data_IF_431439829038
#
_entry.id   IF_431439829038
#
_cell.length_a   1.000
_cell.length_b   1.000
_cell.length_c   1.000
_cell.angle_alpha   90.00
_cell.angle_beta   90.00
_cell.angle_gamma   90.00
#
_symmetry.space_group_name_H-M   'P 1'
#
loop_
_entity.id
_entity.type
_entity.pdbx_description
1 polymer ?
#
# COMPACT_ATOMS: atom_id res chain seq x y z
N UNK A 1 -33.09 59.05 -56.66
CA UNK A 1 -32.14 59.53 -56.36
C UNK A 1 -32.07 59.84 -54.92
N UNK A 2 -31.81 58.52 -54.43
CA UNK A 2 -31.05 58.78 -52.53
C UNK A 2 -30.56 57.53 -52.22
N UNK A 3 -29.43 57.50 -51.78
CA UNK A 3 -28.98 56.62 -51.55
C UNK A 3 -28.85 56.37 -50.14
N UNK A 4 -28.61 55.02 -50.02
CA UNK A 4 -28.78 54.48 -48.29
C UNK A 4 -27.57 54.87 -46.93
N UNK A 5 -28.31 54.63 -46.14
CA UNK A 5 -27.21 54.57 -45.53
C UNK A 5 -28.21 53.25 -44.13
N UNK A 6 -27.72 52.01 -44.27
CA UNK A 6 -27.94 50.92 -43.28
C UNK A 6 -26.77 51.53 -42.45
N UNK A 7 -27.40 51.41 -41.25
CA UNK A 7 -26.85 50.94 -40.41
C UNK A 7 -26.25 49.37 -39.78
N UNK A 8 -25.08 49.20 -39.72
CA UNK A 8 -24.71 47.82 -39.22
C UNK A 8 -23.91 48.70 -38.07
N UNK A 9 -24.78 48.04 -37.25
CA UNK A 9 -23.91 47.96 -35.48
C UNK A 9 -23.58 46.45 -35.91
N UNK A 10 -21.94 46.93 -35.77
CA UNK A 10 -21.19 45.37 -35.63
C UNK A 10 -21.51 45.23 -33.90
N UNK A 11 -21.89 44.18 -33.34
CA UNK A 11 -22.02 43.40 -32.53
C UNK A 11 -20.58 43.10 -31.98
N UNK A 12 -19.68 43.85 -31.40
CA UNK A 12 -18.70 43.28 -30.80
C UNK A 12 -18.48 42.29 -30.16
N UNK A 13 -18.71 41.38 -30.07
CA UNK A 13 -18.85 39.85 -29.21
C UNK A 13 -17.20 39.76 -28.94
N UNK A 14 -17.41 40.70 -27.39
CA UNK A 14 -15.42 39.91 -26.78
C UNK A 14 -15.88 38.65 -26.09
N UNK A 15 -15.83 37.98 -27.05
CA UNK A 15 -15.56 36.43 -26.48
C UNK A 15 -14.41 36.91 -25.38
N UNK A 16 -15.11 36.82 -24.14
CA UNK A 16 -14.14 36.42 -22.95
C UNK A 16 -13.66 35.42 -22.68
N UNK A 17 -12.54 34.76 -23.30
CA UNK A 17 -12.15 33.42 -22.83
C UNK A 17 -12.20 32.99 -21.44
N UNK A 18 -13.07 32.37 -21.15
CA UNK A 18 -13.77 31.95 -19.39
C UNK A 18 -12.03 31.58 -19.48
N UNK A 19 -11.43 32.17 -18.07
CA UNK A 19 -10.20 32.12 -17.88
C UNK A 19 -9.61 30.50 -17.50
N UNK A 20 -8.82 30.23 -18.05
CA UNK A 20 -7.63 29.10 -17.79
C UNK A 20 -8.12 28.61 -16.23
N UNK A 21 -8.28 27.54 -16.24
CA UNK A 21 -8.31 26.83 -14.88
C UNK A 21 -6.44 27.54 -14.23
N UNK A 22 -6.55 28.10 -13.26
CA UNK A 22 -4.97 27.95 -12.85
C UNK A 22 -4.59 26.69 -12.13
N UNK A 23 -4.20 26.39 -12.70
CA UNK A 23 -4.05 24.95 -12.09
C UNK A 23 -2.55 24.92 -11.57
N UNK A 24 -2.17 24.52 -10.33
CA UNK A 24 -0.90 24.74 -9.38
C UNK A 24 0.06 23.05 -9.79
N UNK A 25 0.80 23.77 -11.02
CA UNK A 25 1.70 22.31 -12.00
C UNK A 25 2.65 22.34 -10.55
N UNK A 26 2.89 20.94 -10.44
CA UNK A 26 4.83 20.74 -9.82
C UNK A 26 5.03 19.93 -10.37
N UNK A 27 6.48 19.71 -10.14
CA UNK A 27 7.25 19.02 -11.05
C UNK A 27 8.63 18.69 -10.48
N UNK A 28 8.80 17.34 -10.45
CA UNK A 28 9.91 16.62 -9.95
C UNK A 28 10.57 15.79 -11.33
N UNK A 29 11.87 15.55 -10.74
CA UNK A 29 13.10 14.85 -11.92
C UNK A 29 13.77 13.79 -10.74
N UNK A 30 13.61 12.95 -11.42
CA UNK A 30 14.70 11.50 -10.66
C UNK A 30 16.08 11.62 -11.45
N UNK A 31 16.42 12.31 -10.81
CA UNK A 31 18.31 12.80 -11.16
C UNK A 31 19.53 11.61 -11.94
N UNK A 32 18.50 10.42 -10.42
CA UNK A 32 19.33 8.90 -11.07
C UNK A 32 18.66 7.55 -10.76
N UNK A 33 18.08 7.59 -12.07
CA UNK A 33 17.36 5.88 -12.13
C UNK A 33 17.66 5.01 -11.96
N UNK A 34 17.45 4.16 -11.04
CA UNK A 34 17.78 3.04 -10.87
C UNK A 34 17.20 1.80 -12.04
N UNK A 35 17.99 0.84 -12.41
CA UNK A 35 18.12 -0.63 -12.96
C UNK A 35 16.36 -1.42 -12.85
N UNK A 36 16.30 -1.46 -13.96
CA UNK A 36 14.96 -2.86 -13.77
C UNK A 36 15.26 -3.64 -15.09
N UNK A 37 15.87 -5.04 -14.09
CA UNK A 37 15.74 -5.85 -14.92
C UNK A 37 14.36 -6.82 -15.24
N UNK A 38 14.52 -7.61 -16.40
CA UNK A 38 13.45 -8.31 -16.56
C UNK A 38 13.47 -9.37 -15.77
N UNK A 39 12.83 -10.16 -14.91
CA UNK A 39 12.72 -11.46 -14.02
C UNK A 39 12.12 -12.49 -14.67
N UNK A 40 12.48 -13.31 -14.84
CA UNK A 40 12.49 -14.86 -14.94
C UNK A 40 12.06 -15.70 -14.20
N UNK A 41 10.62 -15.80 -13.52
CA UNK A 41 10.68 -16.71 -12.72
C UNK A 41 11.15 -18.53 -12.69
N UNK A 42 11.89 -19.09 -11.69
CA UNK A 42 11.54 -20.35 -11.91
C UNK A 42 10.04 -20.94 -12.03
N UNK A 43 10.07 -21.99 -12.98
CA UNK A 43 8.28 -22.91 -13.15
C UNK A 43 8.29 -23.39 -12.11
N UNK A 44 6.99 -23.05 -11.26
CA UNK A 44 7.00 -23.31 -10.56
C UNK A 44 5.68 -24.55 -10.53
N UNK A 45 5.47 -25.31 -10.01
CA UNK A 45 4.50 -26.56 -9.78
C UNK A 45 3.28 -25.42 -9.77
N UNK A 46 2.44 -24.48 -10.19
CA UNK A 46 1.42 -24.28 -10.15
C UNK A 46 0.84 -23.70 -8.98
N UNK A 47 1.55 -24.26 -7.54
CA UNK A 47 1.12 -24.60 -6.72
C UNK A 47 1.45 -23.15 -5.22
N UNK A 48 0.46 -22.00 -4.55
CA UNK A 48 0.91 -21.03 -3.96
C UNK A 48 1.21 -21.23 -2.47
N UNK A 49 2.38 -21.70 -2.46
CA UNK A 49 2.39 -22.10 -0.92
C UNK A 49 2.60 -20.62 -0.05
N UNK A 50 2.96 -19.35 -0.87
CA UNK A 50 3.36 -17.83 0.35
C UNK A 50 2.53 -17.34 -0.47
N UNK A 51 1.75 -16.31 0.34
CA UNK A 51 1.41 -15.04 -0.62
C UNK A 51 1.89 -14.03 -0.13
N UNK A 52 2.39 -12.68 -0.72
CA UNK A 52 2.80 -11.71 -0.34
C UNK A 52 1.87 -10.47 -0.91
N UNK A 53 1.08 -9.76 -0.14
CA UNK A 53 0.09 -8.46 -0.34
C UNK A 53 0.50 -7.00 -0.51
N UNK A 54 1.20 -6.38 -1.02
CA UNK A 54 1.90 -5.19 -1.40
C UNK A 54 0.60 -4.30 -1.75
N UNK A 55 0.70 -3.15 -0.58
CA UNK A 55 -0.36 -2.33 -0.86
C UNK A 55 0.73 -0.72 -0.80
N UNK A 56 0.73 0.09 -1.89
CA UNK A 56 0.95 1.08 -1.75
C UNK A 56 -0.14 2.33 -1.36
N UNK A 57 -0.17 2.67 -0.40
CA UNK A 57 -1.42 3.44 -0.22
C UNK A 57 -1.70 4.94 -0.52
N UNK A 58 -3.10 4.97 -0.72
CA UNK A 58 -3.07 5.67 -2.09
C UNK A 58 -2.51 5.75 -3.39
N UNK A 59 -1.96 4.83 -3.97
CA UNK A 59 -1.43 4.31 -5.00
C UNK A 59 -2.22 4.66 -6.01
N UNK A 60 -2.44 5.21 -7.47
CA UNK A 60 -3.10 5.20 -8.50
C UNK A 60 -2.04 5.15 -9.88
N UNK A 61 -3.19 4.61 -11.33
CA UNK A 61 -2.67 4.80 -12.00
C UNK A 61 -1.79 5.91 -12.50
N UNK A 62 -2.19 7.16 -11.93
CA UNK A 62 -1.55 8.36 -12.14
C UNK A 62 -0.14 8.18 -11.28
N UNK A 63 -0.07 8.18 -9.99
CA UNK A 63 1.14 7.56 -9.36
C UNK A 63 2.19 7.03 -10.10
N UNK A 64 1.93 5.84 -10.79
CA UNK A 64 3.00 4.76 -11.41
C UNK A 64 2.93 5.44 -12.59
N UNK A 65 2.22 6.52 -13.61
CA UNK A 65 2.41 6.89 -14.51
C UNK A 65 3.93 8.06 -14.22
N UNK A 66 3.27 8.68 -13.11
CA UNK A 66 4.52 9.74 -12.98
C UNK A 66 6.01 8.53 -12.77
N UNK A 67 5.89 7.84 -11.76
CA UNK A 67 6.76 7.06 -11.01
C UNK A 67 7.86 6.49 -12.39
N UNK A 68 7.15 6.11 -13.41
CA UNK A 68 7.25 5.22 -14.79
C UNK A 68 8.35 6.45 -15.24
N UNK A 69 7.51 8.12 -15.51
CA UNK A 69 8.29 8.61 -15.85
C UNK A 69 9.46 9.43 -15.75
N UNK A 70 9.27 9.29 -14.12
CA UNK A 70 10.39 9.62 -13.65
C UNK A 70 11.73 8.80 -13.46
N UNK A 71 11.55 7.41 -13.70
CA UNK A 71 12.29 6.39 -14.13
C UNK A 71 12.59 5.77 -15.01
N UNK A 72 12.33 7.13 -16.58
CA UNK A 72 12.87 7.25 -18.21
C UNK A 72 12.24 5.93 -18.08
N UNK A 73 10.79 5.35 -17.93
CA UNK A 73 10.14 4.74 -19.17
C UNK A 73 10.14 2.80 -18.20
N UNK A 74 11.08 2.86 -17.31
CA UNK A 74 11.52 1.74 -16.36
C UNK A 74 10.34 1.51 -15.22
N UNK A 75 9.79 0.68 -14.63
CA UNK A 75 9.45 -0.26 -12.78
C UNK A 75 9.53 -1.24 -12.91
N UNK A 76 9.69 -1.67 -11.82
CA UNK A 76 9.93 -3.27 -11.33
C UNK A 76 8.48 -3.82 -11.71
N UNK A 77 7.55 -3.32 -11.32
CA UNK A 77 5.95 -3.64 -11.70
C UNK A 77 6.00 -3.84 -13.20
N UNK A 78 6.48 -3.11 -14.10
CA UNK A 78 6.54 -3.95 -15.52
C UNK A 78 7.06 -5.55 -15.41
N UNK A 79 7.69 -6.02 -14.30
CA UNK A 79 7.67 -7.59 -14.14
C UNK A 79 6.39 -8.30 -14.03
N UNK A 80 5.16 -7.80 -13.55
CA UNK A 80 3.61 -8.64 -13.69
C UNK A 80 3.61 -8.93 -14.86
N UNK A 81 2.93 -10.82 -14.23
CA UNK A 81 2.21 -11.43 -15.10
C UNK A 81 1.03 -10.92 -15.35
N UNK A 82 0.44 -10.43 -14.58
CA UNK A 82 -1.23 -10.05 -14.92
C UNK A 82 -1.35 -8.61 -14.33
N UNK A 83 -2.43 -7.94 -14.66
CA UNK A 83 -2.97 -6.47 -14.43
C UNK A 83 -4.71 -6.93 -14.37
N UNK A 84 -5.13 -5.76 -13.66
CA UNK A 84 -6.24 -5.54 -13.35
C UNK A 84 -6.33 -4.69 -12.90
N UNK A 85 -8.02 -3.94 -12.39
CA UNK A 85 -8.23 -2.20 -12.02
C UNK A 85 -9.53 -3.01 -10.89
N UNK A 86 -9.47 -2.29 -9.59
CA UNK A 86 -10.13 -2.61 -8.32
C UNK A 86 -10.83 -1.53 -8.20
N UNK A 87 -12.06 -1.69 -7.85
CA UNK A 87 -12.99 -0.79 -6.79
C UNK A 87 -12.96 -0.84 -5.70
N UNK A 88 -12.90 0.23 -4.94
CA UNK A 88 -12.67 0.70 -3.92
C UNK A 88 -13.80 1.38 -2.74
N UNK A 89 -15.29 1.49 -2.89
CA UNK A 89 -15.84 2.25 -2.15
C UNK A 89 -16.18 1.23 -0.80
N UNK A 90 -16.31 2.31 0.31
CA UNK A 90 -17.00 1.42 1.74
C UNK A 90 -18.42 1.23 1.44
N UNK A 91 -18.97 0.61 2.48
CA UNK A 91 -20.20 0.13 2.42
C UNK A 91 -21.20 0.91 2.68
N UNK A 92 -20.81 2.57 3.19
CA UNK A 92 -21.37 3.66 3.47
C UNK A 92 -21.31 5.28 2.65
N UNK A 93 -20.11 4.65 1.69
CA UNK A 93 -19.81 6.07 1.27
C UNK A 93 -19.04 5.23 0.06
N UNK A 94 -18.94 6.33 -1.55
CA UNK A 94 -18.29 5.83 -2.78
C UNK A 94 -17.21 5.93 -1.96
N UNK A 95 -16.44 6.84 -2.04
CA UNK A 95 -14.80 7.02 -1.58
C UNK A 95 -14.85 6.91 -0.10
N UNK A 96 -13.82 5.46 -0.10
CA UNK A 96 -13.27 5.01 1.18
C UNK A 96 -12.23 5.68 1.84
N UNK A 97 -11.36 5.24 2.78
CA UNK A 97 -10.58 5.63 3.53
C UNK A 97 -9.35 3.87 3.68
N UNK A 98 -8.23 4.58 3.94
CA UNK A 98 -7.37 3.24 4.53
C UNK A 98 -7.67 2.25 5.05
N UNK A 99 -9.02 2.75 6.15
CA UNK A 99 -9.38 1.53 7.28
C UNK A 99 -10.67 0.75 6.72
N UNK A 100 -11.64 0.89 6.09
CA UNK A 100 -12.58 0.54 4.98
C UNK A 100 -12.00 -0.07 3.85
N UNK A 101 -11.10 0.39 3.27
CA UNK A 101 -10.42 -0.21 2.04
C UNK A 101 -9.44 -1.23 2.37
N UNK A 102 -8.49 -1.24 3.32
CA UNK A 102 -8.00 -2.30 3.58
C UNK A 102 -8.88 -3.24 4.72
N UNK A 103 -9.64 -3.18 5.36
CA UNK A 103 -10.52 -3.92 5.58
C UNK A 103 -10.96 -4.82 4.97
N UNK A 104 -11.66 -4.31 3.95
CA UNK A 104 -12.15 -4.93 2.33
C UNK A 104 -10.67 -5.91 1.83
N UNK A 105 -9.82 -5.62 1.94
CA UNK A 105 -8.25 -6.21 0.95
C UNK A 105 -8.42 -7.75 2.10
N UNK A 106 -8.09 -7.43 3.33
CA UNK A 106 -7.83 -8.20 4.61
C UNK A 106 -9.26 -8.97 4.95
N UNK A 107 -10.00 -8.76 4.54
CA UNK A 107 -11.31 -9.95 5.14
C UNK A 107 -12.24 -10.34 4.30
N UNK A 108 -12.25 -9.55 2.71
CA UNK A 108 -13.48 -9.95 1.74
C UNK A 108 -14.86 -9.73 2.08
N UNK A 109 -14.71 -8.37 2.79
CA UNK A 109 -16.20 -7.83 2.86
C UNK A 109 -15.96 -6.46 3.17
N UNK A 110 -16.70 -5.65 2.66
CA UNK A 110 -17.13 -4.44 2.74
C UNK A 110 -17.46 -3.70 4.50
N UNK A 111 -17.20 -2.63 5.30
CA UNK A 111 -17.34 -1.97 5.87
C UNK A 111 -17.58 -1.07 6.05
N UNK A 112 -17.75 0.12 7.24
CA UNK A 112 -18.47 1.27 6.97
C UNK A 112 -16.76 2.25 7.07
N UNK A 113 -17.21 3.26 6.30
CA UNK A 113 -15.77 4.22 6.29
C UNK A 113 -15.02 3.97 7.93
N UNK A 114 -13.81 4.34 8.09
CA UNK A 114 -13.14 4.45 9.46
C UNK A 114 -13.27 2.89 10.04
N UNK A 115 -14.08 1.98 10.10
CA UNK A 115 -13.59 0.85 10.26
C UNK A 115 -12.62 0.21 10.16
N UNK A 116 -12.17 -0.83 11.21
CA UNK A 116 -10.83 -1.52 10.81
C UNK A 116 -11.10 -3.00 11.13
N UNK A 117 -10.95 -4.12 10.27
CA UNK A 117 -11.01 -5.29 10.73
C UNK A 117 -12.34 -6.05 11.16
N UNK A 118 -13.49 -4.91 11.20
CA UNK A 118 -14.45 -5.04 11.69
C UNK A 118 -15.69 -5.07 10.67
N UNK A 119 -16.99 -5.70 11.03
CA UNK A 119 -18.11 -5.68 9.81
C UNK A 119 -18.70 -3.63 10.22
N UNK A 120 -19.92 -4.00 9.47
CA UNK A 120 -20.61 -2.60 9.35
C UNK A 120 -21.31 -2.78 11.15
N UNK A 121 -21.76 -3.56 11.64
CA UNK A 121 -21.83 -3.28 13.36
C UNK A 121 -21.01 -3.55 13.91
N UNK A 122 -19.74 -3.51 13.63
CA UNK A 122 -18.31 -3.83 14.87
C UNK A 122 -17.76 -4.63 15.07
N UNK A 123 -18.79 -5.74 14.52
CA UNK A 123 -18.10 -7.57 14.68
C UNK A 123 -16.58 -7.54 14.06
N UNK A 124 -15.68 -8.11 14.91
CA UNK A 124 -14.65 -8.56 14.54
C UNK A 124 -14.80 -9.72 13.21
N UNK A 125 -14.18 -9.33 12.22
CA UNK A 125 -14.41 -10.31 10.58
C UNK A 125 -12.72 -10.92 10.79
N UNK A 126 -12.58 -11.71 10.33
CA UNK A 126 -11.03 -12.71 9.96
C UNK A 126 -10.51 -11.95 8.72
N UNK A 127 -9.19 -12.03 9.18
CA UNK A 127 -8.26 -11.30 8.07
C UNK A 127 -7.50 -12.48 7.37
N UNK A 128 -7.18 -11.95 6.11
CA UNK A 128 -5.87 -13.24 5.68
C UNK A 128 -4.79 -13.38 6.44
N UNK A 129 -4.33 -12.71 7.93
CA UNK A 129 -3.14 -12.88 8.48
C UNK A 129 -4.09 -14.00 9.52
N UNK A 130 -4.96 -13.63 10.21
CA UNK A 130 -5.84 -14.46 11.19
C UNK A 130 -5.91 -16.38 10.47
N UNK A 131 -6.47 -16.11 9.02
CA UNK A 131 -6.69 -17.16 8.12
C UNK A 131 -5.71 -18.12 8.07
N UNK A 132 -3.94 -17.61 7.49
CA UNK A 132 -2.88 -18.24 7.42
C UNK A 132 -2.73 -18.75 9.17
N UNK A 133 -2.86 -18.36 9.75
CA UNK A 133 -2.83 -18.42 11.54
C UNK A 133 -3.08 -19.93 11.65
N UNK A 134 -4.96 -19.85 10.98
CA UNK A 134 -6.03 -21.10 11.23
C UNK A 134 -5.23 -22.56 10.51
N UNK A 135 -4.44 -22.06 8.84
CA UNK A 135 -4.23 -22.71 8.88
C UNK A 135 -2.72 -23.09 8.70
N UNK A 136 -1.74 -23.09 10.25
CA UNK A 136 -0.89 -23.40 10.45
C UNK A 136 0.28 -22.94 9.40
N UNK A 137 -0.10 -21.82 9.01
CA UNK A 137 0.81 -21.08 7.79
C UNK A 137 1.66 -19.98 9.17
N UNK A 138 2.60 -19.30 8.89
CA UNK A 138 3.16 -17.77 9.56
C UNK A 138 2.36 -16.75 8.74
N UNK A 139 2.26 -15.62 9.67
CA UNK A 139 1.39 -14.35 9.04
C UNK A 139 2.54 -13.56 9.50
N UNK A 140 2.68 -12.24 8.67
CA UNK A 140 3.25 -10.94 8.99
C UNK A 140 3.04 -9.73 7.94
N UNK A 141 3.06 -8.79 8.92
CA UNK A 141 3.51 -7.34 8.22
C UNK A 141 4.77 -6.52 8.38
N UNK A 142 5.28 -5.43 7.40
CA UNK A 142 5.78 -4.80 7.15
C UNK A 142 5.20 -3.60 6.52
N UNK A 143 5.61 -2.05 7.59
CA UNK A 143 5.19 -1.00 6.81
C UNK A 143 6.07 -0.18 7.15
N UNK A 144 5.64 1.35 6.95
CA UNK A 144 6.32 2.15 7.20
C UNK A 144 5.82 3.50 7.92
N UNK A 145 4.47 3.47 8.37
CA UNK A 145 4.10 4.18 8.87
C UNK A 145 3.85 3.69 10.19
N UNK A 146 3.92 4.17 11.54
CA UNK A 146 2.89 3.14 12.75
C UNK A 146 2.26 2.12 12.77
N UNK A 147 2.58 1.44 13.70
CA UNK A 147 1.63 0.11 13.13
C UNK A 147 0.13 -0.08 13.73
N UNK A 148 -0.25 1.42 14.35
CA UNK A 148 -1.60 1.84 14.84
C UNK A 148 -2.28 2.61 13.71
N UNK A 149 -1.49 2.63 12.93
CA UNK A 149 -2.43 3.07 11.25
C UNK A 149 -3.39 1.88 10.97
N UNK A 150 -4.38 2.76 10.16
CA UNK A 150 -5.11 1.47 9.77
C UNK A 150 -4.96 0.48 8.79
N UNK A 151 -3.89 0.76 7.78
CA UNK A 151 -3.86 -0.92 6.95
C UNK A 151 -3.25 -1.53 7.63
N UNK A 152 -2.08 -2.11 8.32
CA UNK A 152 -1.66 -2.57 9.45
C UNK A 152 -2.87 -3.08 10.06
N UNK A 153 -3.21 -2.21 10.87
CA UNK A 153 -4.90 -2.79 12.00
C UNK A 153 -5.70 -3.48 10.90
N UNK A 154 -6.11 -2.91 9.85
CA UNK A 154 -6.90 -4.05 8.95
C UNK A 154 -6.82 -5.36 9.07
N UNK A 155 -5.35 -5.61 9.27
CA UNK A 155 -5.33 -7.59 9.41
C UNK A 155 -4.95 -7.92 10.55
N UNK A 156 -4.66 -7.12 11.11
CA UNK A 156 -4.35 -7.44 12.70
C UNK A 156 -4.98 -7.05 13.71
N UNK A 157 -5.98 -6.79 13.63
CA UNK A 157 -7.03 -5.90 14.77
C UNK A 157 -8.90 -5.24 15.09
N UNK A 158 -9.20 -5.27 15.47
CA UNK A 158 -10.73 -4.98 14.86
C UNK A 158 -11.04 -4.15 16.32
N UNK A 159 -11.66 -2.86 15.28
CA UNK A 159 -12.00 -1.43 16.03
C UNK A 159 -12.96 -0.66 14.92
N UNK A 160 -14.40 -0.44 15.66
CA UNK A 160 -15.00 0.35 14.65
C UNK A 160 -14.71 2.14 13.79
N UNK A 161 -13.61 2.42 15.02
CA UNK A 161 -12.73 3.78 14.80
C UNK A 161 -11.69 3.56 14.29
N UNK A 162 -10.79 3.97 13.45
CA UNK A 162 -9.57 3.69 13.20
C UNK A 162 -8.35 4.64 14.48
N UNK A 163 -8.99 5.49 14.84
CA UNK A 163 -8.65 6.68 15.48
C UNK A 163 -8.34 6.09 17.06
N UNK A 164 -8.64 5.00 17.23
CA UNK A 164 -8.74 4.41 18.81
C UNK A 164 -7.33 3.67 19.04
N UNK A 165 -6.52 4.37 18.65
CA UNK A 165 -5.06 4.16 18.12
C UNK A 165 -4.25 3.12 19.40
N UNK A 166 -4.90 3.28 21.12
CA UNK A 166 -3.90 2.72 21.73
C UNK A 166 -4.82 1.28 21.79
N UNK A 167 -6.18 1.36 21.79
CA UNK A 167 -6.62 0.03 21.61
C UNK A 167 -6.63 -0.98 20.35
N UNK A 168 -6.11 -0.04 19.26
CA UNK A 168 -5.71 -0.79 18.24
C UNK A 168 -4.31 -1.40 18.27
N UNK A 169 -3.45 -0.78 19.53
CA UNK A 169 -1.83 -1.28 20.05
C UNK A 169 -2.41 -2.79 20.45
N UNK A 170 -3.31 -2.56 21.46
CA UNK A 170 -3.47 -3.61 22.86
C UNK A 170 -3.96 -4.56 21.56
N UNK A 171 -4.69 -4.90 20.56
CA UNK A 171 -5.17 -5.86 19.57
C UNK A 171 -4.30 -6.88 19.57
N UNK A 172 -3.01 -6.04 19.13
CA UNK A 172 -1.74 -6.69 18.50
C UNK A 172 -1.81 -8.51 19.18
N UNK A 173 -1.75 -7.94 20.58
CA UNK A 173 -1.63 -8.98 21.69
C UNK A 173 -1.95 -10.16 21.29
N UNK A 174 -3.80 -10.16 20.43
CA UNK A 174 -4.55 -11.39 19.69
C UNK A 174 -4.10 -11.44 18.41
N UNK A 175 -3.80 -11.11 18.04
CA UNK A 175 -3.11 -10.76 15.83
C UNK A 175 -2.56 -12.30 16.18
N UNK A 176 -1.87 -13.08 16.78
CA UNK A 176 -1.30 -14.09 16.53
C UNK A 176 -0.39 -14.21 14.74
N UNK A 177 0.17 -13.04 14.60
CA UNK A 177 0.93 -12.96 13.67
C UNK A 177 2.55 -13.61 14.29
N UNK A 178 3.58 -13.07 13.16
CA UNK A 178 5.11 -14.37 13.60
C UNK A 178 6.08 -13.00 13.62
N UNK A 179 5.12 -12.18 12.55
CA UNK A 179 6.68 -10.95 12.15
C UNK A 179 5.57 -9.52 12.28
N UNK A 180 6.22 -8.47 12.88
CA UNK A 180 5.99 -7.53 12.93
C UNK A 180 6.63 -6.64 12.37
N UNK A 181 7.14 -5.53 11.13
CA UNK A 181 7.67 -3.95 11.41
C UNK A 181 6.90 -2.74 11.07
N UNK A 182 7.44 -2.23 11.46
CA UNK A 182 6.77 -0.82 11.37
C UNK A 182 7.68 0.21 12.66
N UNK A 183 7.04 1.71 12.36
CA UNK A 183 6.69 2.28 13.65
C UNK A 183 5.95 2.60 14.56
N UNK A 184 5.71 3.44 15.43
CA UNK A 184 4.69 3.83 16.54
C UNK A 184 5.12 2.60 18.23
N UNK A 185 6.49 3.28 18.54
CA UNK A 185 6.78 2.57 19.72
C UNK A 185 6.23 3.07 20.88
N UNK A 186 5.66 4.22 20.54
CA UNK A 186 4.58 5.20 21.66
C UNK A 186 3.99 4.66 22.30
N UNK A 187 2.89 3.98 21.75
CA UNK A 187 1.50 3.60 22.04
C UNK A 187 1.92 1.96 22.92
N UNK A 188 3.03 1.51 22.44
CA UNK A 188 3.23 0.02 22.70
C UNK A 188 3.79 0.35 24.22
N UNK A 189 4.49 1.39 24.84
CA UNK A 189 5.37 1.08 25.96
C UNK A 189 4.84 2.69 26.83
N UNK A 190 4.32 3.98 26.33
CA UNK A 190 3.40 4.75 27.11
C UNK A 190 2.26 5.09 26.34
N UNK A 191 1.37 4.38 27.43
CA UNK A 191 0.02 4.28 27.33
C UNK A 191 -0.46 5.35 28.29
N UNK A 192 -1.80 5.57 28.36
CA UNK A 192 -2.57 6.48 28.96
C UNK A 192 -3.22 5.64 30.39
N UNK A 193 -3.32 3.80 29.85
CA UNK A 193 -3.41 2.96 31.08
C UNK A 193 -2.72 2.42 31.74
N UNK A 194 -1.42 2.80 31.34
CA UNK A 194 -0.39 2.49 32.47
C UNK A 194 0.45 1.07 31.62
N UNK A 195 -0.41 0.14 30.52
CA UNK A 195 0.35 -0.90 29.88
C UNK A 195 1.63 -0.80 29.54
N UNK A 196 2.07 -1.93 29.12
CA UNK A 196 3.48 -2.00 28.29
C UNK A 196 3.04 -3.33 27.56
N UNK A 197 2.41 -2.94 26.24
CA UNK A 197 2.47 -4.15 25.27
C UNK A 197 3.71 -4.60 24.38
N UNK A 198 5.02 -4.33 24.36
CA UNK A 198 5.99 -5.04 24.03
C UNK A 198 6.39 -5.79 25.09
N UNK A 199 6.46 -5.31 26.47
CA UNK A 199 6.34 -6.46 27.57
C UNK A 199 5.18 -7.42 28.06
N UNK A 200 4.10 -7.64 27.42
CA UNK A 200 2.67 -8.23 27.45
C UNK A 200 3.11 -9.13 26.11
N UNK A 201 3.62 -8.59 24.77
CA UNK A 201 3.83 -9.46 23.83
C UNK A 201 5.23 -10.61 24.29
N UNK A 202 6.57 -9.94 24.84
CA UNK A 202 7.26 -10.66 25.71
C UNK A 202 7.13 -12.05 25.97
N UNK A 203 5.92 -11.37 26.74
CA UNK A 203 5.45 -12.83 28.15
C UNK A 203 4.14 -14.10 26.93
N UNK A 204 3.73 -13.31 25.95
CA UNK A 204 3.32 -14.63 24.97
C UNK A 204 4.54 -15.05 23.98
N UNK A 205 5.96 -14.80 24.51
CA UNK A 205 7.42 -15.23 23.51
C UNK A 205 7.76 -14.94 22.46
N UNK A 206 7.06 -13.77 21.96
CA UNK A 206 7.99 -13.17 21.10
C UNK A 206 9.34 -12.18 21.62
N UNK A 207 10.03 -12.41 20.59
CA UNK A 207 11.55 -11.28 20.43
C UNK A 207 10.90 -9.93 20.64
N UNK A 208 11.17 -9.02 21.06
CA UNK A 208 10.81 -7.69 20.77
C UNK A 208 12.42 -6.85 20.28
N UNK A 209 12.36 -5.99 19.23
CA UNK A 209 13.09 -5.37 18.75
C UNK A 209 12.98 -4.33 18.74
N UNK A 210 13.97 -3.13 19.23
CA UNK A 210 13.82 -1.35 18.91
C UNK A 210 15.26 -0.76 17.84
N UNK A 211 15.90 -2.07 17.55
CA UNK A 211 16.48 -1.54 16.36
C UNK A 211 16.79 -2.27 15.17
N UNK A 212 17.41 -2.08 13.89
CA UNK A 212 17.53 -2.90 12.76
C UNK A 212 18.73 -4.14 13.18
N UNK A 213 19.94 -4.12 13.67
CA UNK A 213 20.99 -4.72 14.29
C UNK A 213 20.14 -5.79 15.02
N UNK A 214 19.50 -5.28 15.50
CA UNK A 214 19.51 -6.49 16.95
C UNK A 214 18.45 -7.47 16.29
N UNK A 215 17.11 -6.75 15.28
CA UNK A 215 16.20 -7.75 14.33
C UNK A 215 17.25 -8.55 13.48
N UNK A 216 18.17 -7.61 12.73
CA UNK A 216 19.29 -8.53 11.78
C UNK A 216 19.91 -9.97 12.24
N UNK A 217 20.05 -10.22 13.65
CA UNK A 217 20.64 -10.99 14.20
C UNK A 217 19.38 -12.02 14.74
N UNK A 218 18.21 -11.85 14.62
CA UNK A 218 17.27 -12.58 15.40
C UNK A 218 17.05 -13.52 14.16
N UNK A 219 17.13 -14.77 14.04
CA UNK A 219 17.37 -15.89 13.31
C UNK A 219 15.86 -16.91 12.92
N UNK A 220 15.40 -16.96 14.08
CA UNK A 220 14.19 -17.79 14.34
C UNK A 220 13.25 -17.44 14.91
N UNK A 221 11.68 -17.51 15.10
CA UNK A 221 10.59 -17.43 15.97
C UNK A 221 10.21 -15.86 16.00
N UNK A 222 9.14 -15.81 16.90
CA UNK A 222 7.94 -14.70 16.48
C UNK A 222 8.88 -13.08 17.04
N UNK A 223 8.51 -12.46 16.21
CA UNK A 223 9.59 -10.46 16.14
C UNK A 223 8.64 -9.88 15.74
N UNK A 224 8.23 -8.55 17.20
CA UNK A 224 7.53 -7.70 16.53
C UNK A 224 9.19 -6.44 16.91
N UNK A 225 9.20 -5.91 15.09
CA UNK A 225 10.31 -4.96 15.59
C UNK A 225 10.15 -3.36 15.21
N UNK A 226 10.21 -2.75 16.32
CA UNK A 226 9.28 -1.40 15.96
C UNK A 226 10.35 -0.19 16.40
N UNK A 227 11.07 0.16 15.89
CA UNK A 227 12.45 0.80 16.30
C UNK A 227 12.12 2.33 16.28
N UNK A 228 10.99 2.90 16.13
CA UNK A 228 10.56 4.67 16.17
C UNK A 228 9.38 4.39 16.29
N UNK A 229 9.37 6.04 17.23
CA UNK A 229 8.14 6.34 18.38
C UNK A 229 6.76 6.36 17.57
N UNK A 230 6.97 6.93 16.22
CA UNK A 230 6.17 7.07 15.23
C UNK A 230 6.05 6.22 14.17
N UNK A 231 6.18 7.18 12.94
CA UNK A 231 6.04 6.39 11.50
C UNK A 231 7.66 6.14 11.33
N UNK A 232 8.21 5.46 10.13
CA UNK A 232 9.23 5.41 10.24
C UNK A 232 9.83 6.96 9.14
N UNK A 233 11.63 6.89 9.48
CA UNK A 233 12.00 7.93 8.69
C UNK A 233 11.86 8.09 7.25
N UNK A 234 12.01 9.54 6.75
CA UNK A 234 10.95 9.71 5.71
C UNK A 234 11.88 9.14 4.14
N UNK A 235 11.44 9.00 3.07
CA UNK A 235 12.14 8.68 1.81
C UNK A 235 13.70 8.15 1.50
N UNK A 236 14.17 9.96 2.13
CA UNK A 236 15.23 10.34 1.72
C UNK A 236 16.18 10.27 2.81
N UNK A 237 15.92 9.41 4.38
CA UNK A 237 16.52 9.30 5.51
C UNK A 237 16.28 7.54 5.41
N UNK A 238 15.64 6.63 4.78
CA UNK A 238 15.08 5.36 5.68
C UNK A 238 16.00 4.53 4.43
N UNK A 239 16.79 5.09 3.69
CA UNK A 239 17.02 3.81 2.00
C UNK A 239 16.21 3.12 1.64
N UNK A 240 16.69 1.92 1.83
CA UNK A 240 16.02 0.56 1.51
C UNK A 240 15.38 -0.28 2.45
N UNK A 241 15.06 0.84 3.94
CA UNK A 241 13.72 0.69 5.11
C UNK A 241 13.04 -0.39 5.04
N UNK A 242 12.17 -0.58 3.84
CA UNK A 242 11.07 -1.44 3.70
C UNK A 242 11.34 -2.55 2.73
N UNK A 243 11.99 -2.47 1.89
CA UNK A 243 12.95 -3.98 1.57
C UNK A 243 13.38 -4.65 2.28
N UNK A 244 14.49 -3.97 2.83
CA UNK A 244 15.13 -5.10 3.95
C UNK A 244 14.24 -5.62 5.25
N UNK A 245 13.35 -4.89 5.51
CA UNK A 245 12.27 -5.38 6.74
C UNK A 245 11.50 -6.34 5.98
N UNK A 246 10.87 -6.37 4.80
CA UNK A 246 10.15 -7.33 4.31
C UNK A 246 10.84 -7.93 3.55
N UNK A 247 12.03 -8.84 2.98
CA UNK A 247 12.66 -9.77 3.02
C UNK A 247 12.91 -10.17 4.24
N UNK A 248 13.53 -9.53 5.14
CA UNK A 248 13.73 -10.19 6.51
C UNK A 248 12.62 -10.88 7.14
N UNK A 249 11.35 -10.41 7.20
CA UNK A 249 10.29 -11.12 7.73
C UNK A 249 9.69 -12.49 6.83
N UNK A 250 9.94 -12.14 5.76
CA UNK A 250 9.53 -13.44 4.41
C UNK A 250 10.97 -14.21 4.53
N UNK A 251 12.14 -14.12 4.80
CA UNK A 251 12.82 -14.84 5.32
C UNK A 251 12.58 -16.03 6.51
N UNK A 252 12.61 -14.88 7.50
CA UNK A 252 11.96 -15.50 8.75
C UNK A 252 10.38 -16.71 8.91
N UNK A 253 9.99 -16.53 8.23
CA UNK A 253 8.48 -17.07 7.48
C UNK A 253 8.47 -17.74 7.13
N UNK A 254 9.21 -18.22 5.89
CA UNK A 254 9.49 -19.30 5.12
C UNK A 254 10.08 -20.41 5.57
N UNK A 255 10.91 -20.24 6.86
CA UNK A 255 11.21 -21.77 7.45
C UNK A 255 9.75 -22.22 8.13
N UNK A 256 8.62 -21.70 8.05
CA UNK A 256 7.33 -22.65 7.95
C UNK A 256 6.90 -23.20 6.65
N UNK A 257 6.95 -24.88 6.88
CA UNK A 257 7.02 -25.73 5.74
C UNK A 257 5.19 -25.75 5.26
N UNK A 258 4.63 -24.86 5.78
CA UNK A 258 3.16 -24.66 5.60
C UNK A 258 2.71 -23.51 4.60
N UNK A 259 3.92 -22.82 4.15
CA UNK A 259 3.97 -21.20 4.07
C UNK A 259 3.73 -20.48 5.11
N UNK A 260 3.55 -19.24 4.29
CA UNK A 260 3.30 -17.68 5.03
C UNK A 260 2.60 -17.09 3.76
N UNK A 261 1.54 -15.82 4.70
CA UNK A 261 1.07 -14.77 4.12
C UNK A 261 1.81 -13.47 4.97
N UNK A 262 1.99 -12.87 4.03
CA UNK A 262 2.54 -11.43 4.16
C UNK A 262 1.79 -10.15 3.95
N UNK A 263 1.63 -9.07 4.44
CA UNK A 263 1.34 -7.97 3.56
C UNK A 263 2.81 -6.65 4.18
N UNK A 264 2.91 -6.15 2.97
CA UNK A 264 4.13 -5.21 3.06
C UNK A 264 3.43 -3.62 2.56
N UNK A 265 3.59 -2.62 3.30
CA UNK A 265 2.73 -1.42 3.00
C UNK A 265 3.68 -0.11 2.69
N UNK A 266 3.41 0.25 1.03
CA UNK A 266 4.18 1.91 1.17
C UNK A 266 3.48 2.38 2.01
N UNK A 267 3.26 3.07 3.04
CA UNK A 267 2.17 4.02 4.11
C UNK A 267 1.90 5.04 3.67
N UNK A 268 3.34 5.29 3.44
CA UNK A 268 3.54 7.71 3.57
C UNK A 268 2.93 8.20 1.92
N UNK A 269 2.91 7.24 0.95
CA UNK A 269 1.96 7.59 -0.46
C UNK A 269 0.83 8.77 -0.22
N UNK A 270 0.26 8.38 0.86
CA UNK A 270 -1.16 8.42 0.88
C UNK A 270 -1.01 9.95 2.02
N UNK A 271 -0.24 10.11 2.58
CA UNK A 271 0.11 11.12 3.45
C UNK A 271 0.36 12.55 2.35
N UNK A 272 1.69 12.08 1.69
CA UNK A 272 2.04 12.96 0.38
C UNK A 272 0.94 13.63 -0.69
N UNK A 273 0.32 12.51 -0.84
CA UNK A 273 -1.37 12.89 -1.53
C UNK A 273 -2.02 13.74 -0.75
N UNK A 274 -2.40 13.75 0.04
CA UNK A 274 -2.83 14.82 1.44
C UNK A 274 -2.66 16.00 1.21
N UNK A 275 -1.21 16.13 1.02
CA UNK A 275 -0.24 17.50 1.28
C UNK A 275 -0.46 18.17 0.28
N UNK A 276 -0.45 17.24 -1.10
CA UNK A 276 -0.28 17.12 -2.72
C UNK A 276 1.50 17.87 -2.78
N UNK A 277 2.21 16.88 -2.20
CA UNK A 277 3.57 17.05 -2.17
C UNK A 277 4.18 16.52 -3.20
N UNK A 278 4.49 16.37 -4.46
CA UNK A 278 4.50 15.80 -5.68
C UNK A 278 6.41 15.34 -5.22
N UNK A 279 7.38 15.76 -5.16
CA UNK A 279 8.46 15.60 -4.72
C UNK A 279 8.80 14.60 -3.64
N UNK A 280 8.08 14.17 -2.57
CA UNK A 280 7.75 13.86 -1.36
C UNK A 280 6.99 11.79 -2.17
N UNK A 281 6.24 12.43 -2.99
CA UNK A 281 5.15 11.87 -3.30
C UNK A 281 5.78 10.39 -4.25
N UNK A 282 6.87 11.27 -4.91
CA UNK A 282 7.71 10.42 -5.77
C UNK A 282 8.49 9.46 -5.30
N UNK A 283 9.19 10.08 -4.18
CA UNK A 283 10.45 9.43 -3.52
C UNK A 283 9.84 8.11 -2.89
N UNK A 284 8.59 8.17 -2.44
CA UNK A 284 7.95 7.23 -1.68
C UNK A 284 7.49 6.30 -3.11
N UNK A 285 6.67 6.69 -3.74
CA UNK A 285 6.68 6.01 -4.99
C UNK A 285 7.84 4.80 -5.88
N UNK A 286 8.57 5.25 -5.94
CA UNK A 286 9.75 4.98 -6.50
C UNK A 286 10.77 4.42 -4.98
N UNK A 287 10.49 4.11 -4.05
CA UNK A 287 10.99 3.59 -2.78
C UNK A 287 9.68 2.29 -2.86
N UNK A 288 8.95 1.92 -2.98
CA UNK A 288 7.63 1.33 -3.09
C UNK A 288 7.82 0.46 -4.36
N UNK A 289 8.23 0.77 -5.72
CA UNK A 289 8.60 0.10 -6.67
C UNK A 289 9.87 -0.81 -6.69
N UNK A 290 11.53 0.12 -6.39
CA UNK A 290 11.71 -0.87 -5.64
C UNK A 290 12.13 -1.89 -4.83
N UNK A 291 11.09 -1.63 -3.75
CA UNK A 291 10.68 -3.13 -2.71
C UNK A 291 10.32 -4.00 -3.61
N UNK A 292 8.76 -3.57 -4.37
CA UNK A 292 8.38 -4.74 -5.04
C UNK A 292 9.15 -5.18 -6.19
N UNK A 293 10.66 -5.01 -6.81
CA UNK A 293 11.34 -5.62 -7.01
C UNK A 293 12.15 -6.68 -6.47
N UNK A 294 12.49 -6.19 -5.08
CA UNK A 294 13.42 -7.14 -4.10
C UNK A 294 12.13 -8.50 -3.65
N UNK A 295 11.41 -7.63 -3.43
CA UNK A 295 10.32 -8.84 -3.57
C UNK A 295 9.62 -10.19 -4.46
N UNK A 296 9.35 -9.71 -5.74
CA UNK A 296 9.28 -10.24 -6.88
C UNK A 296 10.49 -11.22 -7.01
N UNK A 297 11.84 -10.61 -7.25
CA UNK A 297 13.43 -11.50 -7.05
C UNK A 297 13.04 -12.13 -6.12
N UNK A 298 12.83 -12.21 -4.78
CA UNK A 298 12.67 -13.58 -4.06
C UNK A 298 11.17 -14.69 -4.30
N UNK A 299 10.41 -13.57 -4.85
CA UNK A 299 9.36 -14.54 -5.19
C UNK A 299 9.38 -15.86 -6.09
N UNK A 300 10.30 -14.92 -6.96
CA UNK A 300 11.03 -15.40 -8.25
C UNK A 300 11.70 -16.84 -8.09
N UNK A 301 12.90 -17.10 -7.41
CA UNK A 301 13.37 -17.90 -6.68
C UNK A 301 13.18 -18.65 -5.73
N UNK A 302 11.86 -18.48 -4.85
CA UNK A 302 11.45 -19.38 -4.40
C UNK A 302 10.25 -20.07 -4.83
N UNK A 303 9.87 -19.34 -6.44
CA UNK A 303 8.94 -20.55 -6.96
C UNK A 303 7.38 -20.75 -7.00
N UNK A 304 7.03 -20.88 -5.25
CA UNK A 304 5.79 -21.23 -5.04
C UNK A 304 5.00 -19.85 -4.48
N UNK A 305 5.43 -18.58 -4.87
CA UNK A 305 5.27 -17.24 -3.92
C UNK A 305 4.67 -16.34 -4.85
N UNK A 306 3.01 -16.21 -4.69
CA UNK A 306 2.48 -15.11 -5.38
C UNK A 306 2.83 -14.00 -5.09
N UNK A 307 3.24 -12.58 -5.45
CA UNK A 307 2.99 -11.65 -5.32
C UNK A 307 2.06 -10.68 -5.87
N UNK A 308 0.82 -10.31 -4.76
CA UNK A 308 0.13 -9.02 -5.47
C UNK A 308 0.13 -7.95 -5.01
N UNK A 309 0.40 -6.79 -6.06
CA UNK A 309 0.94 -5.44 -6.02
C UNK A 309 -0.56 -4.84 -5.86
N UNK A 310 -1.31 -3.59 -5.04
CA UNK A 310 -2.53 -2.93 -5.68
C UNK A 310 -2.24 -1.34 -4.30
N UNK A 311 -3.43 -0.61 -4.59
CA UNK A 311 -3.87 0.05 -3.44
C UNK A 311 -5.03 -0.37 -2.57
N UNK A 312 -5.69 0.39 -1.46
CA UNK A 312 -6.86 0.88 -0.62
C UNK A 312 -7.65 1.69 -1.56
N UNK A 313 -6.80 3.11 -2.12
CA UNK A 313 -7.50 3.69 -2.74
C UNK A 313 -6.66 4.47 -3.64
N UNK A 314 -7.29 5.62 -3.92
CA UNK A 314 -6.18 6.61 -4.64
C UNK A 314 -6.66 8.17 -3.66
N UNK A 315 -5.12 8.54 -3.61
CA UNK A 315 -5.57 10.15 -2.64
C UNK A 315 -4.87 10.88 -3.91
N UNK A 316 -5.18 12.57 -3.82
CA UNK A 316 -4.93 13.76 -4.55
C UNK A 316 -5.62 13.61 -5.65
N UNK A 317 -6.18 13.12 -6.04
CA UNK A 317 -6.64 13.04 -7.78
C UNK A 317 -6.27 13.52 -8.06
N UNK A 318 -4.82 13.01 -8.18
CA UNK A 318 -3.68 13.67 -9.09
C UNK A 318 -3.79 13.35 -10.60
N UNK A 319 -3.61 14.32 -11.56
CA UNK A 319 -3.33 14.40 -13.00
C UNK A 319 -1.93 14.79 -13.46
N UNK A 320 -1.28 14.01 -14.40
CA UNK A 320 -0.09 13.81 -15.45
C UNK A 320 -0.69 15.20 -16.23
N UNK A 321 0.26 16.02 -16.59
CA UNK A 321 0.55 17.35 -17.43
C UNK A 321 1.22 17.04 -18.37
N UNK A 322 2.08 16.60 -17.86
CA UNK A 322 3.39 16.84 -19.31
C UNK A 322 5.16 16.26 -18.25
N UNK A 323 5.81 16.37 -18.84
CA UNK A 323 7.10 15.66 -18.55
C UNK A 323 8.24 15.79 -19.59
N UNK A 324 9.34 14.78 -19.48
CA UNK A 324 10.32 14.54 -20.29
C UNK A 324 10.98 13.00 -19.46
N UNK A 325 11.06 12.47 -20.90
CA UNK A 325 11.14 10.91 -20.53
C UNK A 325 12.81 10.58 -20.37
N UNK A 326 13.50 11.06 -21.00
CA UNK A 326 14.72 11.52 -21.15
C UNK A 326 15.55 12.19 -20.12
N UNK A 327 14.59 13.37 -19.42
CA UNK A 327 15.61 13.56 -18.19
C UNK A 327 14.98 12.90 -16.66
N UNK A 328 13.83 12.64 -16.90
CA UNK A 328 13.19 11.84 -15.89
C UNK A 328 12.39 12.95 -15.37
N UNK A 329 12.05 13.30 -15.71
CA UNK A 329 11.37 15.13 -15.17
C UNK A 329 9.52 15.09 -15.57
N UNK A 330 8.64 15.06 -14.81
CA UNK A 330 7.51 14.68 -14.47
C UNK A 330 6.51 15.94 -13.96
N UNK A 331 5.51 16.65 -14.83
CA UNK A 331 4.19 17.25 -14.45
C UNK A 331 3.19 16.96 -14.08
N UNK A 332 2.73 17.35 -12.64
CA UNK A 332 1.31 16.92 -12.18
C UNK A 332 0.55 18.01 -11.43
N UNK A 333 -0.48 17.94 -11.51
CA UNK A 333 -1.58 18.51 -10.35
C UNK A 333 -2.49 17.91 -9.64
N UNK A 334 -2.56 18.12 -8.39
CA UNK A 334 -3.66 17.58 -7.59
C UNK A 334 -5.00 18.42 -7.39
N UNK A 335 -6.20 17.91 -7.49
CA UNK A 335 -7.90 18.28 -7.80
C UNK A 335 -8.22 18.10 -6.33
N UNK A 336 -8.04 17.53 -5.52
CA UNK A 336 -8.20 17.27 -3.73
C UNK A 336 -7.12 17.15 -2.86
N UNK A 337 -7.31 17.51 -1.96
CA UNK A 337 -6.57 17.12 0.10
C UNK A 337 -6.96 15.56 0.48
N UNK A 338 -8.06 14.95 -0.39
CA UNK A 338 -8.75 13.91 0.21
C UNK A 338 -8.39 12.71 -1.07
N UNK A 339 -9.17 11.52 -0.41
CA UNK A 339 -9.27 10.58 -1.73
C UNK A 339 -10.42 10.79 -2.70
N UNK A 340 -9.40 9.50 -3.95
CA UNK A 340 -11.16 9.97 -4.60
C UNK A 340 -11.64 8.14 -5.39
N UNK A 341 -12.38 8.38 -5.75
CA UNK A 341 -13.61 7.18 -6.17
C UNK A 341 -12.20 6.36 -7.08
N UNK A 342 -11.56 6.73 -7.82
CA UNK A 342 -10.58 6.30 -9.03
C UNK A 342 -10.60 5.03 -8.51
N UNK A 343 -10.67 4.22 -9.72
CA UNK A 343 -10.13 2.42 -9.59
C UNK A 343 -8.42 2.26 -9.52
N UNK A 344 -8.22 1.75 -8.41
CA UNK A 344 -7.18 1.48 -8.37
C UNK A 344 -6.18 -0.01 -9.36
N UNK A 345 -4.68 0.18 -9.87
CA UNK A 345 -4.65 -0.97 -10.22
C UNK A 345 -4.47 -2.17 -9.44
N UNK A 346 -4.33 -3.46 -9.95
CA UNK A 346 -4.01 -4.35 -9.21
C UNK A 346 -2.62 -4.98 -10.35
N UNK A 347 -1.60 -5.43 -9.67
CA UNK A 347 -0.62 -6.42 -10.54
C UNK A 347 0.01 -7.94 -9.93
N UNK A 348 0.05 -9.14 -10.06
CA UNK A 348 0.30 -10.33 -10.18
C UNK A 348 1.35 -10.53 -10.58
N UNK A 349 2.36 -11.17 -9.92
CA UNK A 349 3.64 -11.97 -9.69
C UNK A 349 3.68 -13.57 -9.77
N UNK A 350 3.82 -14.50 -10.31
CA UNK A 350 4.28 -15.35 -9.84
C UNK A 350 3.08 -16.84 -9.93
N UNK A 351 3.06 -17.78 -9.09
CA UNK A 351 1.98 -19.09 -9.64
C UNK A 351 0.45 -18.21 -9.06
N UNK A 352 -0.83 -18.06 -9.92
CA UNK A 352 -1.82 -18.02 -9.65
C UNK A 352 -1.98 -16.67 -10.31
N UNK A 353 -0.99 -16.14 -10.60
CA UNK A 353 -1.35 -14.43 -11.14
C UNK A 353 -2.19 -14.32 -11.74
N UNK A 354 -2.35 -14.97 -12.99
CA UNK A 354 -3.42 -14.68 -14.04
C UNK A 354 -4.94 -14.80 -13.46
N UNK A 355 -5.16 -15.04 -12.30
CA UNK A 355 -6.63 -14.75 -11.17
C UNK A 355 -6.64 -13.28 -11.23
N UNK A 356 -5.78 -12.48 -11.22
CA UNK A 356 -5.88 -11.28 -10.80
C UNK A 356 -5.92 -10.20 -12.30
N UNK A 357 -6.69 -10.48 -13.35
CA UNK A 357 -6.75 -9.89 -14.65
C UNK A 357 -8.54 -9.30 -14.64
N UNK A 358 -8.58 -8.23 -15.13
CA UNK A 358 -9.54 -7.80 -15.61
C UNK A 358 -10.41 -6.45 -14.29
N UNK A 359 -11.23 -6.28 -14.43
CA UNK A 359 -12.20 -5.54 -13.70
C UNK A 359 -12.30 -6.06 -11.96
N UNK A 360 -12.43 -5.65 -10.95
CA UNK A 360 -12.92 -6.36 -9.58
C UNK A 360 -13.15 -5.95 -8.95
N UNK A 361 -14.22 -5.80 -7.39
CA UNK A 361 -14.19 -5.79 -6.08
C UNK A 361 -13.00 -5.34 -5.53
N UNK A 362 -12.50 -4.63 -4.69
CA UNK A 362 -11.19 -4.91 -3.86
C UNK A 362 -11.45 -6.16 -2.75
N UNK A 363 -12.84 -6.59 -2.43
CA UNK A 363 -13.10 -7.78 -1.58
C UNK A 363 -12.91 -8.59 -2.50
N UNK A 364 -12.67 -8.95 -3.75
CA UNK A 364 -12.44 -10.50 -4.54
C UNK A 364 -11.09 -10.76 -4.56
N UNK A 365 -9.89 -9.78 -3.90
CA UNK A 365 -8.37 -10.21 -3.94
C UNK A 365 -8.61 -10.94 -2.83
N UNK A 366 -9.12 -10.48 -1.45
CA UNK A 366 -9.14 -11.84 -0.51
C UNK A 366 -9.64 -12.87 -1.03
N UNK A 367 -11.20 -13.19 -1.53
CA UNK A 367 -11.26 -14.42 -1.85
C UNK A 367 -10.85 -15.45 -2.46
N UNK A 368 -9.70 -14.46 -3.62
CA UNK A 368 -8.71 -15.30 -4.71
C UNK A 368 -7.70 -15.63 -3.89
N UNK A 369 -6.79 -14.54 -3.00
CA UNK A 369 -5.57 -15.01 -2.21
C UNK A 369 -6.37 -16.40 -0.92
N UNK A 370 -7.25 -16.22 -0.56
CA UNK A 370 -7.89 -17.06 0.25
C UNK A 370 -8.13 -18.94 -0.76
N UNK A 371 -8.42 -18.35 -1.86
CA UNK A 371 -8.77 -19.81 -2.15
C UNK A 371 -7.20 -20.64 -3.22
N UNK A 372 -6.10 -19.61 -3.48
CA UNK A 372 -5.29 -19.92 -4.13
C UNK A 372 -4.28 -20.38 -3.11
N UNK A 373 -4.37 -20.47 -1.59
CA UNK A 373 -3.70 -20.77 -0.49
C UNK A 373 -4.17 -21.51 0.12
N UNK A 374 -5.67 -22.06 -0.03
CA UNK A 374 -5.88 -23.37 0.19
C UNK A 374 -6.23 -22.85 1.85
N UNK A 375 -6.70 -21.85 1.87
CA UNK A 375 -7.34 -21.01 3.42
C UNK A 375 -8.47 -20.82 3.75
#
# INVERSE_FOLDING_TARGET
MKIKKLLFLTALFAYIGADAQTVNLQEYTLEKPYTVEKISPVSGKGHVKNVILMIGDGMSLMHIQAAWTCNRGHLWLENAQATGLSKTPASNRLITDSGSGGTSLATGYKTIYHAVGVDADGKPLTSLCTLAKTKGKDAGIAVTCRLWDATPCDFCCHNIDRNNEQDLVADYLDSNIDYAFGGGAKYFEHRTDGRNIFNELKSKGYHISRTWEDLQKWQKGKVFCVPYDVDTPLPDERGDLLARAALKGMNLMNQNKNGFFMMIEGSQLDDYGHFNQLDMLMKETLDFDRTVGEVMKWAAKDGQTLVVITADHETGGMTVHGGNLESGTVVCNFSTKDHSGTMVPVYAFGPGSEQFTGFMDNTDIFWKIKKLMDM
#
